data_IF_251354437255
#
_entry.id   IF_251354437255
#
_cell.length_a   1.000
_cell.length_b   1.000
_cell.length_c   1.000
_cell.angle_alpha   90.00
_cell.angle_beta   90.00
_cell.angle_gamma   90.00
#
_symmetry.space_group_name_H-M   'P 1'
#
loop_
_entity.id
_entity.type
_entity.pdbx_description
1 polymer ?
#
# COMPACT_ATOMS: atom_id res chain seq x y z
N UNK A 1 7.78 -4.38 13.42
CA UNK A 1 6.37 -4.06 13.40
C UNK A 1 5.87 -4.90 14.81
N UNK A 2 5.47 -3.83 15.66
CA UNK A 2 4.60 -4.04 17.10
C UNK A 2 3.27 -3.94 16.62
N UNK A 3 2.38 -4.29 17.84
CA UNK A 3 0.63 -3.78 17.56
C UNK A 3 0.67 -2.86 17.66
N UNK A 4 -0.32 -1.68 16.61
CA UNK A 4 -0.08 -0.23 17.11
C UNK A 4 0.59 0.85 16.01
N UNK A 5 1.24 -0.50 15.29
CA UNK A 5 2.42 0.42 13.93
C UNK A 5 1.17 0.64 12.55
N UNK A 6 1.70 2.06 12.53
CA UNK A 6 0.95 2.73 12.03
C UNK A 6 1.08 2.16 9.86
N UNK A 7 0.17 1.53 9.05
CA UNK A 7 0.51 0.91 8.05
C UNK A 7 0.08 2.11 6.60
N UNK A 8 0.64 2.59 5.69
CA UNK A 8 0.61 3.12 4.85
C UNK A 8 0.76 2.73 3.69
N UNK A 9 0.01 3.36 2.81
CA UNK A 9 0.62 2.78 1.31
C UNK A 9 2.06 3.28 0.87
N UNK A 10 2.69 2.20 0.38
CA UNK A 10 4.03 2.43 -0.08
C UNK A 10 3.97 3.36 -1.55
N UNK A 11 5.48 3.97 -1.88
CA UNK A 11 5.92 4.37 -3.47
C UNK A 11 6.03 3.15 -4.53
N UNK A 12 5.85 2.27 -4.34
CA UNK A 12 5.97 1.26 -4.88
C UNK A 12 4.63 0.58 -5.86
N UNK A 13 3.33 1.03 -5.21
CA UNK A 13 2.34 1.33 -6.14
C UNK A 13 1.74 2.23 -6.94
N UNK A 14 2.08 1.70 -8.60
CA UNK A 14 1.75 2.85 -9.59
C UNK A 14 -0.01 3.24 -9.16
N UNK A 15 -0.80 2.37 -8.69
CA UNK A 15 -2.67 2.61 -8.86
C UNK A 15 -2.53 3.35 -7.34
N UNK A 16 -1.76 3.36 -6.22
CA UNK A 16 -2.35 4.42 -4.89
C UNK A 16 -1.17 5.44 -4.80
N UNK A 17 -1.41 6.54 -4.55
CA UNK A 17 -0.01 7.45 -4.02
C UNK A 17 0.28 6.75 -3.02
N UNK A 18 1.51 6.99 -2.12
CA UNK A 18 2.17 6.82 -1.35
C UNK A 18 1.92 7.78 -0.04
N UNK A 19 1.95 6.98 0.81
CA UNK A 19 1.42 7.85 2.39
C UNK A 19 0.12 7.96 3.29
N UNK A 20 -0.81 7.28 2.26
CA UNK A 20 -1.86 7.42 2.70
C UNK A 20 -1.85 6.14 3.96
N UNK A 21 -2.86 6.72 4.73
CA UNK A 21 -3.35 6.18 5.62
C UNK A 21 -4.15 4.54 5.19
N UNK A 22 -3.84 3.61 5.80
CA UNK A 22 -4.81 2.29 5.57
C UNK A 22 -5.25 1.86 7.24
N UNK A 23 -4.51 1.74 8.43
CA UNK A 23 -4.86 1.52 9.42
C UNK A 23 -3.83 1.45 10.45
N UNK A 24 -4.11 0.65 11.44
CA UNK A 24 -2.98 0.03 12.38
C UNK A 24 -2.70 -1.07 12.75
N UNK A 25 -1.45 -1.92 12.92
CA UNK A 25 -1.54 -3.22 13.67
C UNK A 25 -2.52 -3.77 14.12
N UNK A 26 -2.95 -4.83 14.04
CA UNK A 26 -4.05 -5.84 15.30
C UNK A 26 -3.10 -6.51 15.75
N UNK A 27 -2.35 -7.16 15.07
CA UNK A 27 -2.26 -8.86 15.28
C UNK A 27 -0.47 -8.57 14.10
N UNK A 28 0.36 -9.64 14.66
CA UNK A 28 1.29 -10.13 13.57
C UNK A 28 1.84 -11.63 13.88
N UNK A 29 1.32 -12.33 12.57
CA UNK A 29 1.48 -13.80 13.17
C UNK A 29 2.48 -13.96 12.08
N UNK A 30 3.54 -14.80 12.77
CA UNK A 30 4.69 -15.88 11.81
C UNK A 30 4.44 -17.29 11.75
N UNK A 31 4.40 -17.49 10.24
CA UNK A 31 4.35 -18.93 10.12
C UNK A 31 6.28 -19.34 10.22
N UNK A 32 6.29 -20.82 11.22
CA UNK A 32 7.40 -21.35 11.89
C UNK A 32 7.91 -21.73 10.08
N UNK A 33 7.47 -22.38 9.53
CA UNK A 33 7.39 -22.70 8.11
C UNK A 33 7.90 -21.75 6.85
N UNK A 34 7.59 -20.58 7.01
CA UNK A 34 7.83 -20.10 6.39
C UNK A 34 8.48 -18.20 6.31
N UNK A 35 9.62 -17.77 5.78
CA UNK A 35 10.12 -16.55 5.93
C UNK A 35 9.23 -15.49 6.09
N UNK A 36 7.61 -15.56 6.32
CA UNK A 36 7.05 -14.33 5.81
C UNK A 36 6.13 -14.07 7.18
N UNK A 37 5.63 -13.01 7.83
CA UNK A 37 4.53 -12.54 8.59
C UNK A 37 3.03 -12.23 8.04
N UNK A 38 2.50 -12.40 8.65
CA UNK A 38 0.76 -12.33 8.19
C UNK A 38 0.35 -10.93 9.48
N UNK A 39 0.24 -9.82 8.58
CA UNK A 39 0.32 -9.02 9.73
C UNK A 39 -1.46 -8.27 9.45
N UNK A 40 -2.67 -8.96 10.92
CA UNK A 40 -3.89 -8.89 10.87
C UNK A 40 -3.81 -6.86 11.06
N UNK A 41 -4.90 -6.21 10.27
CA UNK A 41 -4.63 -4.71 10.04
C UNK A 41 -6.09 -4.45 11.02
N UNK A 42 -5.93 -3.11 11.21
CA UNK A 42 -7.16 -2.23 11.55
C UNK A 42 -7.67 -0.94 10.94
N UNK A 43 -8.55 -1.30 10.60
CA UNK A 43 -8.78 -0.20 9.53
C UNK A 43 -8.87 0.98 10.06
N UNK A 44 -8.03 2.30 9.32
CA UNK A 44 -8.66 3.60 10.23
C UNK A 44 -9.69 4.36 9.63
N UNK A 45 -10.57 4.10 8.35
CA UNK A 45 -11.83 4.26 8.40
C UNK A 45 -12.78 3.17 8.76
N UNK A 46 -13.80 3.76 9.09
CA UNK A 46 -14.95 2.92 9.41
C UNK A 46 -15.89 2.73 8.20
N UNK A 47 -15.21 1.86 7.61
CA UNK A 47 -15.98 1.48 6.46
C UNK A 47 -18.02 1.03 6.66
N UNK A 48 -18.28 0.77 7.77
CA UNK A 48 -19.81 0.83 8.33
C UNK A 48 -21.09 2.08 7.93
N UNK A 49 -19.75 3.59 7.52
CA UNK A 49 -20.73 4.84 7.57
C UNK A 49 -20.25 5.52 6.74
N UNK A 50 -19.92 4.98 5.58
CA UNK A 50 -19.06 5.95 4.92
C UNK A 50 -20.49 6.86 3.46
N UNK A 51 -20.21 8.01 3.73
CA UNK A 51 -20.90 8.91 3.14
C UNK A 51 -20.38 9.78 1.85
N UNK A 52 -18.90 9.88 1.70
CA UNK A 52 -18.15 10.25 0.51
C UNK A 52 -17.15 9.32 0.36
N UNK A 53 -16.65 9.31 -0.43
CA UNK A 53 -16.10 8.80 -1.15
C UNK A 53 -14.73 9.88 -2.15
N UNK A 54 -13.12 9.81 -1.94
CA UNK A 54 -12.47 10.26 -2.77
C UNK A 54 -12.21 9.15 -3.95
N UNK A 55 -12.04 9.51 -5.36
CA UNK A 55 -11.39 8.57 -6.08
C UNK A 55 -9.72 9.29 -6.84
N UNK A 56 -8.82 8.95 -6.85
CA UNK A 56 -7.72 9.38 -6.83
C UNK A 56 -7.27 8.96 -8.30
N UNK A 57 -6.92 9.33 -9.14
CA UNK A 57 -5.90 9.11 -10.34
C UNK A 57 -4.49 9.43 -10.23
N UNK A 58 -3.62 8.70 -10.71
CA UNK A 58 -1.91 8.53 -11.15
C UNK A 58 -2.51 9.62 -12.89
N UNK A 59 -1.67 10.93 -12.69
CA UNK A 59 -2.03 11.79 -13.88
C UNK A 59 -0.69 11.05 -14.96
N UNK A 60 0.71 10.59 -13.98
CA UNK A 60 1.63 10.57 -14.47
C UNK A 60 1.77 8.68 -15.19
N UNK A 61 1.17 7.80 -14.73
CA UNK A 61 1.20 6.77 -15.00
C UNK A 61 2.09 5.71 -16.21
N UNK A 62 1.18 6.68 -17.45
CA UNK A 62 1.73 5.87 -18.72
C UNK A 62 3.20 6.97 -18.94
N UNK A 63 3.30 7.93 -18.47
CA UNK A 63 4.90 8.73 -18.74
C UNK A 63 5.82 7.90 -17.81
N UNK A 64 5.50 7.66 -16.88
CA UNK A 64 6.46 6.48 -16.00
C UNK A 64 6.90 5.81 -16.06
N UNK A 65 5.76 4.78 -16.62
CA UNK A 65 6.19 2.97 -17.25
C UNK A 65 6.96 3.54 -18.12
N UNK A 66 6.65 4.47 -19.95
CA UNK A 66 7.35 4.60 -20.60
C UNK A 66 8.90 4.81 -20.29
N UNK A 67 8.97 5.63 -19.44
CA UNK A 67 10.53 5.99 -18.95
C UNK A 67 11.38 4.79 -18.11
N UNK A 68 10.41 3.83 -17.39
CA UNK A 68 10.90 2.75 -17.08
C UNK A 68 11.30 1.49 -18.00
N UNK A 69 10.68 1.27 -18.86
CA UNK A 69 10.51 0.83 -20.12
C UNK A 69 12.07 0.70 -21.27
N UNK A 70 11.57 2.35 -21.23
CA UNK A 70 13.68 2.48 -21.84
C UNK A 70 14.61 2.49 -21.52
N UNK A 71 14.97 2.44 -19.88
CA UNK A 71 15.91 2.01 -19.20
C UNK A 71 16.65 0.40 -19.30
N UNK A 72 15.62 -0.66 -19.20
CA UNK A 72 15.70 -1.62 -19.57
C UNK A 72 15.88 -1.91 -20.88
N UNK A 73 16.01 -1.11 -21.88
CA UNK A 73 16.85 -1.36 -23.36
C UNK A 73 17.87 -1.26 -23.47
N UNK A 74 18.32 -0.77 -22.57
CA UNK A 74 20.12 -0.16 -22.76
C UNK A 74 20.35 -0.62 -22.00
N UNK A 75 20.89 -2.49 -21.54
CA UNK A 75 21.57 -3.29 -20.91
C UNK A 75 21.44 -4.29 -22.05
#
# INVERSE_FOLDING_TARGET
>A
VVKGDTVLTSNYSANYPSHLMVGTVAAVNSDPATNFYTIKVKTATNFFSIQFVTVIATKLYNEQTALENQQLKNQ
#
